data_IF_993600677980
#
_entry.id   IF_993600677980
#
_cell.length_a   1.000
_cell.length_b   1.000
_cell.length_c   1.000
_cell.angle_alpha   90.00
_cell.angle_beta   90.00
_cell.angle_gamma   90.00
#
_symmetry.space_group_name_H-M   'P 1'
#
loop_
_entity.id
_entity.type
_entity.pdbx_description
1 polymer ?
#
# COMPACT_ATOMS: atom_id res chain seq x y z
N UNK A 1 -6.27 -3.65 0.17
CA UNK A 1 -6.30 -2.68 1.29
C UNK A 1 -7.71 -1.68 0.44
N UNK A 2 -8.69 -1.82 1.11
CA UNK A 2 -9.77 -0.74 0.46
C UNK A 2 -9.50 0.62 0.63
N UNK A 3 -8.93 1.20 -0.57
CA UNK A 3 -8.80 2.53 -1.00
C UNK A 3 -10.24 3.26 -0.80
N UNK A 4 -10.90 3.93 0.24
CA UNK A 4 -12.38 4.55 0.09
C UNK A 4 -12.52 5.84 -0.71
N UNK A 5 -11.39 6.37 -0.55
CA UNK A 5 -11.45 7.53 -1.60
C UNK A 5 -10.22 8.02 -2.61
N UNK A 6 -11.23 8.41 -3.37
CA UNK A 6 -10.66 8.29 -4.78
C UNK A 6 -9.11 9.64 -4.95
N UNK A 7 -9.37 10.78 -4.19
CA UNK A 7 -7.80 11.09 -4.08
C UNK A 7 -6.85 10.18 -4.16
N UNK A 8 -6.68 9.62 -3.29
CA UNK A 8 -5.48 8.31 -2.98
C UNK A 8 -5.62 7.09 -3.76
N UNK A 9 -6.04 7.10 -5.23
CA UNK A 9 -6.20 5.90 -5.20
C UNK A 9 -4.93 6.29 -6.44
N UNK A 10 -4.27 5.61 -7.13
CA UNK A 10 -2.96 6.21 -8.03
C UNK A 10 -3.57 5.56 -9.36
N UNK A 11 -2.54 6.20 -10.53
CA UNK A 11 -3.23 6.33 -11.68
C UNK A 11 -2.38 5.58 -12.75
N UNK A 12 -3.41 4.59 -13.92
CA UNK A 12 -3.06 4.16 -14.84
C UNK A 12 -2.33 4.78 -15.78
N UNK A 13 -1.45 4.45 -16.86
CA UNK A 13 -0.38 5.20 -18.18
C UNK A 13 -1.72 6.26 -18.53
N UNK A 14 -3.30 5.35 -18.60
CA UNK A 14 -3.86 6.25 -19.20
C UNK A 14 -4.35 7.18 -18.06
N UNK A 15 -4.16 7.64 -17.35
CA UNK A 15 -4.89 8.07 -16.21
C UNK A 15 -6.07 8.33 -15.50
N UNK A 16 -6.54 7.12 -15.91
CA UNK A 16 -7.89 5.76 -15.20
C UNK A 16 -7.15 5.96 -13.73
N UNK A 17 -8.27 5.49 -12.87
CA UNK A 17 -7.55 5.56 -11.44
C UNK A 17 -7.44 4.16 -11.25
N UNK A 18 -6.51 3.68 -10.46
CA UNK A 18 -5.83 2.27 -10.19
C UNK A 18 -6.94 1.69 -8.84
N UNK A 19 -7.06 0.70 -9.64
CA UNK A 19 -8.04 -0.37 -8.24
C UNK A 19 -7.47 -0.86 -7.21
N UNK A 20 -6.11 -1.52 -7.86
CA UNK A 20 -5.19 -2.35 -6.74
C UNK A 20 -4.15 -1.25 -5.99
N UNK A 21 -3.96 -0.03 -6.18
CA UNK A 21 -2.86 0.98 -5.91
C UNK A 21 -3.03 2.36 -5.05
N UNK A 22 -2.75 2.85 -4.40
CA UNK A 22 -2.86 4.09 -3.66
C UNK A 22 -1.94 5.32 -4.56
N UNK A 23 -2.04 6.21 -4.68
CA UNK A 23 -0.97 7.26 -5.37
C UNK A 23 0.76 7.14 -4.57
N UNK A 24 0.46 6.94 -3.61
CA UNK A 24 2.01 6.89 -2.73
C UNK A 24 2.87 5.40 -3.39
N UNK A 25 1.89 4.32 -3.80
CA UNK A 25 2.30 2.97 -4.34
C UNK A 25 2.43 3.25 -5.72
N UNK A 26 1.77 3.61 -6.92
CA UNK A 26 1.89 3.91 -8.22
C UNK A 26 1.31 5.41 -8.84
N UNK A 27 1.49 5.19 -9.56
CA UNK A 27 1.18 6.65 -10.25
C UNK A 27 1.79 6.97 -11.58
N UNK A 28 0.71 7.07 -12.73
CA UNK A 28 1.07 7.56 -14.04
C UNK A 28 1.59 5.90 -14.68
N UNK A 29 0.84 4.82 -14.64
CA UNK A 29 1.63 3.25 -15.03
C UNK A 29 2.63 2.85 -14.27
N UNK A 30 2.97 3.85 -13.04
CA UNK A 30 4.87 3.29 -12.73
C UNK A 30 4.52 3.07 -10.95
N UNK A 31 4.99 1.53 -10.57
CA UNK A 31 5.56 2.20 -9.25
C UNK A 31 6.82 3.38 -8.69
N UNK A 32 5.93 4.09 -7.93
CA UNK A 32 7.03 4.95 -7.21
C UNK A 32 8.19 4.33 -7.06
N UNK A 33 8.57 3.25 -6.70
CA UNK A 33 9.74 2.10 -5.79
C UNK A 33 9.57 1.21 -6.84
N UNK A 34 10.52 0.84 -8.24
CA UNK A 34 10.53 -0.51 -8.41
C UNK A 34 11.20 -1.26 -7.85
N UNK A 35 12.22 -0.63 -7.02
CA UNK A 35 13.42 -1.76 -6.81
C UNK A 35 13.21 -1.88 -5.49
N UNK A 36 12.11 -1.55 -4.48
CA UNK A 36 11.68 -1.82 -3.41
C UNK A 36 11.21 -3.29 -3.20
N UNK A 37 12.07 -4.21 -2.14
CA UNK A 37 11.70 -5.68 -1.92
C UNK A 37 10.67 -5.29 -1.10
N UNK A 38 9.83 -6.88 -1.01
CA UNK A 38 8.55 -7.09 -0.22
C UNK A 38 8.91 -6.54 1.54
N UNK A 39 9.99 -7.10 1.64
CA UNK A 39 10.38 -6.79 3.14
C UNK A 39 10.14 -5.44 3.61
N UNK A 40 11.12 -4.77 2.44
CA UNK A 40 10.56 -3.25 2.93
C UNK A 40 9.80 -2.34 2.99
N UNK A 41 8.96 -2.72 1.89
CA UNK A 41 7.71 -1.98 2.02
C UNK A 41 6.41 -2.34 2.74
N UNK A 42 6.76 -3.81 3.54
CA UNK A 42 6.62 -4.20 4.98
C UNK A 42 6.57 -2.99 5.91
N UNK A 43 8.39 -2.73 6.40
CA UNK A 43 8.85 -2.14 6.88
C UNK A 43 8.14 -0.34 6.75
N UNK A 44 8.02 -0.06 5.64
CA UNK A 44 7.70 1.38 5.45
C UNK A 44 6.07 1.31 5.64
N UNK A 45 5.20 0.10 5.35
CA UNK A 45 3.80 0.58 6.00
C UNK A 45 4.12 0.07 7.20
N UNK A 46 4.29 -0.38 8.19
CA UNK A 46 4.70 -1.13 9.67
C UNK A 46 5.11 0.68 10.28
N UNK A 47 5.58 1.50 9.88
CA UNK A 47 6.53 2.61 10.15
C UNK A 47 5.47 3.78 9.71
N UNK A 48 4.56 3.94 8.76
CA UNK A 48 3.64 4.57 8.86
C UNK A 48 2.14 4.44 9.65
N UNK A 49 2.06 3.29 9.65
CA UNK A 49 0.88 2.99 11.32
C UNK A 49 1.24 3.28 12.10
N UNK A 50 2.99 2.95 12.30
CA UNK A 50 3.24 3.49 13.94
C UNK A 50 2.83 4.93 14.30
N UNK A 51 3.51 5.87 13.04
CA UNK A 51 3.52 6.88 12.86
C UNK A 51 1.71 7.72 13.11
N UNK A 52 0.82 7.07 12.82
CA UNK A 52 -0.80 7.25 12.99
C UNK A 52 -1.15 7.75 13.90
N UNK A 53 -2.30 8.37 13.89
CA UNK A 53 -2.69 8.69 15.23
C UNK A 53 -4.12 7.47 15.99
N UNK A 54 -3.96 6.10 15.54
CA UNK A 54 -4.52 4.73 15.84
C UNK A 54 -4.62 4.09 17.17
N UNK A 55 -5.22 3.62 17.99
CA UNK A 55 -4.96 2.88 19.08
C UNK A 55 -3.82 1.94 18.89
N UNK A 56 -3.20 1.40 20.03
CA UNK A 56 -2.48 0.89 20.34
C UNK A 56 -2.36 -0.59 19.49
N UNK A 57 -3.86 -1.21 19.88
CA UNK A 57 -4.63 -2.57 19.86
C UNK A 57 -5.07 -2.74 18.32
N UNK A 58 -5.84 -1.57 17.57
CA UNK A 58 -5.59 -1.49 16.34
C UNK A 58 -4.29 -1.73 15.38
N UNK A 59 -3.43 -1.06 15.57
CA UNK A 59 -1.97 -0.83 15.32
C UNK A 59 -1.27 -2.03 15.12
N UNK A 60 -1.17 -2.82 16.34
CA UNK A 60 -1.15 -4.25 16.26
C UNK A 60 -2.03 -5.69 15.48
N UNK A 61 -3.04 -5.16 15.52
CA UNK A 61 -4.04 -5.73 14.28
C UNK A 61 -3.30 -5.76 12.69
N UNK A 62 -3.54 -4.00 12.46
CA UNK A 62 -3.04 -3.74 11.37
C UNK A 62 -1.61 -4.09 10.94
N UNK A 63 -0.58 -4.05 11.45
CA UNK A 63 0.48 -4.57 11.36
C UNK A 63 0.63 -6.25 11.02
N UNK A 64 0.27 -6.75 11.72
CA UNK A 64 -0.06 -8.35 11.21
C UNK A 64 -0.56 -8.83 9.88
N UNK A 65 -2.01 -7.65 9.95
CA UNK A 65 -2.70 -8.07 8.28
C UNK A 65 -2.20 -7.44 6.94
N UNK A 66 -1.48 -6.55 7.59
CA UNK A 66 -0.67 -5.86 6.35
C UNK A 66 0.25 -6.25 5.76
N UNK A 67 1.35 -7.53 6.66
CA UNK A 67 2.02 -8.30 4.83
C UNK A 67 1.24 -9.66 4.60
N UNK A 68 -0.09 -9.87 5.46
CA UNK A 68 -0.88 -10.38 4.34
C UNK A 68 -1.75 -9.72 3.25
N UNK A 69 -1.77 -8.60 3.41
CA UNK A 69 -2.90 -7.76 2.66
C UNK A 69 -1.56 -7.47 1.02
N UNK A 70 -0.08 -7.27 1.82
CA UNK A 70 0.59 -7.27 0.61
C UNK A 70 0.97 -8.43 -0.17
N UNK A 71 1.00 -9.10 0.53
CA UNK A 71 0.73 -10.54 -0.69
C UNK A 71 -0.03 -11.40 -1.32
N UNK A 72 -1.28 -10.30 -1.61
CA UNK A 72 -2.70 -10.54 -2.05
C UNK A 72 -2.78 -9.34 -3.42
N UNK A 73 -1.73 -8.21 -3.29
CA UNK A 73 -1.54 -7.64 -4.25
C UNK A 73 -1.16 -7.89 -5.48
N UNK A 74 -1.35 -7.75 -6.89
CA UNK A 74 -0.89 -8.30 -7.98
C UNK A 74 1.01 -8.19 -8.25
N UNK A 75 1.30 -6.95 -7.85
CA UNK A 75 3.13 -7.01 -7.61
C UNK A 75 3.72 -8.05 -6.55
N UNK A 76 2.68 -9.15 -5.94
CA UNK A 76 4.10 -9.48 -4.58
C UNK A 76 3.38 -10.93 -5.08
N UNK A 77 2.37 -11.49 -6.05
CA UNK A 77 2.05 -12.52 -5.82
C UNK A 77 3.10 -13.12 -6.98
N UNK A 78 3.38 -14.05 -6.41
CA UNK A 78 4.37 -14.93 -7.22
C UNK A 78 3.16 -15.71 -8.28
#
# INVERSE_FOLDING_TARGET
>A
MPINDSSYKGTEADGSFSVDYCIYCYMQGRFMQPNISFDEMVKIGQKGLEASAMPKFQKWIFKKLYPMQLKGLKRWKK
#
